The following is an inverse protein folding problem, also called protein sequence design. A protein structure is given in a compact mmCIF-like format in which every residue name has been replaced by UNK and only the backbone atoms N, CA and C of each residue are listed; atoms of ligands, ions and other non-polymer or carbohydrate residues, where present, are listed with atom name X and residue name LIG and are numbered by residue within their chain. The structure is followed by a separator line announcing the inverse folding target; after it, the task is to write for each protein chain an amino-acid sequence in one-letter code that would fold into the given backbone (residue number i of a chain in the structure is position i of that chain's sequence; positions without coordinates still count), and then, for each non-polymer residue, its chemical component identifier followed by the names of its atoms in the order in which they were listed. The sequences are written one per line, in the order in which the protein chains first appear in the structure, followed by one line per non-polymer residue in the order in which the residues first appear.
data_IF_405809581848
#
_entry.id   IF_405809581848
#
_cell.length_a   1.000
_cell.length_b   1.000
_cell.length_c   1.000
_cell.angle_alpha   90.00
_cell.angle_beta   90.00
_cell.angle_gamma   90.00
#
_symmetry.space_group_name_H-M   'P 1'
#
loop_
_entity.id
_entity.type
_entity.pdbx_description
1 polymer ?
#
# COMPACT_ATOMS: atom_id res chain seq x y z
N UNK A 1 -32.84 -15.54 7.58
CA UNK A 1 -31.93 -15.16 8.13
C UNK A 1 -31.51 -14.09 8.64
N UNK A 2 -31.52 -13.49 10.03
CA UNK A 2 -31.10 -11.91 9.87
C UNK A 2 -29.43 -12.12 10.10
N UNK A 3 -29.00 -10.76 9.67
CA UNK A 3 -27.53 -10.62 9.47
C UNK A 3 -27.00 -11.30 10.35
N UNK A 4 -27.31 -11.28 11.63
CA UNK A 4 -26.45 -11.35 12.76
C UNK A 4 -26.46 -13.35 12.66
N UNK A 5 -27.22 -13.97 12.49
CA UNK A 5 -27.04 -15.22 12.78
C UNK A 5 -26.21 -15.77 11.52
N UNK A 6 -25.86 -15.24 10.26
CA UNK A 6 -24.71 -15.78 9.17
C UNK A 6 -23.56 -15.66 9.38
N UNK A 7 -23.50 -14.32 10.16
CA UNK A 7 -22.05 -13.74 10.57
C UNK A 7 -22.08 -14.82 12.09
N UNK A 8 -22.23 -15.20 13.11
CA UNK A 8 -22.38 -16.14 14.03
C UNK A 8 -21.67 -17.40 13.87
N UNK A 9 -22.10 -17.93 12.91
CA UNK A 9 -22.17 -19.05 12.33
C UNK A 9 -21.56 -19.23 11.26
N UNK A 10 -20.46 -17.99 10.73
CA UNK A 10 -19.61 -17.96 10.11
C UNK A 10 -18.08 -17.75 10.77
N UNK A 11 -18.36 -16.84 11.99
CA UNK A 11 -17.36 -16.69 12.44
C UNK A 11 -16.77 -18.14 13.80
N UNK A 12 -17.82 -18.52 14.23
CA UNK A 12 -18.09 -19.98 14.79
C UNK A 12 -16.44 -21.27 14.33
N UNK A 13 -17.33 -21.38 12.91
CA UNK A 13 -16.37 -21.77 11.38
C UNK A 13 -15.16 -21.51 11.60
N UNK A 14 -15.04 -20.23 11.72
CA UNK A 14 -13.51 -19.61 11.36
C UNK A 14 -12.66 -19.69 11.95
N UNK A 15 -13.19 -19.58 13.80
CA UNK A 15 -12.44 -19.69 15.02
C UNK A 15 -11.80 -21.05 15.34
N UNK A 16 -12.97 -21.68 14.73
CA UNK A 16 -12.43 -23.34 14.85
C UNK A 16 -11.07 -22.99 14.53
N UNK A 17 -11.35 -22.80 13.26
CA UNK A 17 -9.83 -23.20 11.98
C UNK A 17 -8.90 -22.66 12.58
N UNK A 18 -9.20 -21.33 13.18
CA UNK A 18 -8.06 -20.97 14.18
C UNK A 18 -7.33 -21.75 14.87
N UNK A 19 -8.38 -21.96 15.84
CA UNK A 19 -7.63 -22.35 16.75
C UNK A 19 -6.70 -23.93 16.82
N UNK A 20 -7.36 -24.65 15.79
CA UNK A 20 -6.94 -25.67 14.96
C UNK A 20 -5.51 -25.42 14.76
N UNK A 21 -5.33 -24.03 13.98
CA UNK A 21 -4.21 -24.05 13.42
C UNK A 21 -2.79 -23.34 14.83
N UNK A 22 -3.13 -22.69 15.71
CA UNK A 22 -2.23 -22.83 16.97
C UNK A 22 -1.63 -23.95 17.01
N UNK A 23 -1.76 -25.52 17.06
CA UNK A 23 -1.25 -26.64 16.88
C UNK A 23 -2.01 -27.39 17.67
N UNK A 24 -1.87 -28.89 18.18
CA UNK A 24 -1.98 -29.98 18.51
C UNK A 24 -2.33 -30.25 20.01
N UNK A 25 -1.75 -29.08 20.89
CA UNK A 25 -1.68 -29.07 22.04
C UNK A 25 -2.75 -28.27 22.57
N UNK A 26 -3.77 -27.93 22.26
CA UNK A 26 -4.82 -27.11 22.63
C UNK A 26 -5.54 -28.03 23.55
N UNK A 27 -5.98 -27.82 24.70
CA UNK A 27 -7.23 -28.69 25.53
C UNK A 27 -8.28 -27.86 25.76
N UNK A 28 -8.31 -26.54 25.82
CA UNK A 28 -9.34 -26.06 25.86
C UNK A 28 -8.96 -24.43 25.51
N UNK A 29 -10.04 -23.90 24.32
CA UNK A 29 -9.80 -22.40 23.99
C UNK A 29 -11.49 -21.66 24.22
N UNK A 30 -11.32 -20.32 24.52
CA UNK A 30 -12.26 -19.67 24.38
C UNK A 30 -11.86 -18.61 23.32
N UNK A 31 -12.48 -17.90 22.83
CA UNK A 31 -12.62 -16.80 21.89
C UNK A 31 -13.40 -15.58 22.28
N UNK A 32 -13.12 -14.19 22.21
CA UNK A 32 -14.40 -12.79 22.13
C UNK A 32 -13.84 -12.35 20.95
N UNK A 33 -15.16 -11.55 20.66
CA UNK A 33 -14.77 -10.55 19.37
C UNK A 33 -14.81 -9.49 20.06
N UNK A 34 -14.09 -8.50 20.15
CA UNK A 34 -13.87 -7.29 21.03
C UNK A 34 -14.62 -6.05 20.18
N UNK A 35 -14.37 -5.96 18.98
CA UNK A 35 -14.41 -4.88 18.16
C UNK A 35 -14.78 -5.68 16.74
N UNK A 36 -15.22 -4.87 16.02
CA UNK A 36 -15.19 -5.00 14.60
C UNK A 36 -15.73 -3.31 13.98
N UNK A 37 -14.84 -3.36 12.49
CA UNK A 37 -14.38 -2.16 11.81
C UNK A 37 -14.86 -2.13 10.57
N UNK A 38 -15.42 -1.69 9.83
CA UNK A 38 -16.02 -1.36 8.36
C UNK A 38 -15.21 -0.47 7.45
N UNK A 39 -13.83 -1.17 7.42
CA UNK A 39 -13.00 -0.12 6.53
C UNK A 39 -13.29 -0.58 4.73
N UNK A 40 -12.84 0.78 3.89
CA UNK A 40 -13.03 0.56 2.54
C UNK A 40 -13.09 -0.57 1.69
N UNK A 41 -11.93 -1.55 2.00
CA UNK A 41 -12.13 -2.28 0.97
C UNK A 41 -12.31 -4.00 1.64
N UNK A 42 -12.68 -4.17 3.27
CA UNK A 42 -12.51 -5.03 3.84
C UNK A 42 -13.57 -4.85 5.26
N UNK A 43 -14.05 -6.08 5.64
CA UNK A 43 -14.53 -6.30 7.33
C UNK A 43 -13.32 -6.44 8.00
N UNK A 44 -13.34 -5.68 8.74
CA UNK A 44 -12.12 -6.10 9.93
C UNK A 44 -12.98 -6.89 11.21
N UNK A 45 -12.24 -7.85 12.36
CA UNK A 45 -12.55 -8.26 13.32
C UNK A 45 -11.42 -8.34 14.43
N UNK A 46 -11.66 -7.59 15.62
CA UNK A 46 -10.72 -8.19 16.39
C UNK A 46 -11.57 -9.09 17.78
N UNK A 47 -10.31 -10.10 17.53
CA UNK A 47 -10.45 -11.16 18.35
C UNK A 47 -9.54 -11.44 19.48
N UNK A 48 -9.37 -11.92 20.99
CA UNK A 48 -9.14 -12.28 21.78
C UNK A 48 -8.87 -13.85 21.92
N UNK A 49 -8.46 -14.50 21.88
CA UNK A 49 -8.42 -15.96 21.70
C UNK A 49 -7.74 -16.61 22.94
N UNK A 50 -8.38 -17.30 24.37
CA UNK A 50 -7.56 -17.13 25.56
C UNK A 50 -7.22 -19.26 24.89
N UNK A 51 -6.54 -20.01 25.63
CA UNK A 51 -6.20 -21.49 26.01
C UNK A 51 -5.50 -21.69 26.14
N UNK A 52 -5.75 -22.93 26.95
CA UNK A 52 -5.06 -23.97 27.39
C UNK A 52 -3.73 -25.10 26.88
N UNK A 53 -2.48 -24.56 26.03
CA UNK A 53 -1.52 -24.99 25.79
C UNK A 53 -1.22 -25.98 27.17
N UNK A 54 -0.97 -27.50 26.62
CA UNK A 54 -0.12 -28.60 27.43
C UNK A 54 1.45 -28.23 28.31
N UNK A 55 1.61 -27.44 27.17
CA UNK A 55 3.30 -27.09 27.56
C UNK A 55 3.47 -26.12 27.89
N UNK A 56 3.02 -24.72 28.09
CA UNK A 56 2.93 -23.30 28.66
C UNK A 56 2.38 -23.21 29.14
N UNK A 57 1.10 -23.52 29.53
CA UNK A 57 -0.09 -23.22 30.32
C UNK A 57 -1.00 -22.33 28.94
N UNK A 58 -1.50 -21.21 30.72
CA UNK A 58 -2.67 -20.27 30.08
C UNK A 58 -2.09 -19.59 28.73
N UNK A 59 -2.49 -19.23 27.50
CA UNK A 59 -1.92 -18.74 26.19
C UNK A 59 -3.22 -17.57 25.84
N UNK A 60 -2.61 -16.48 25.26
CA UNK A 60 -3.84 -15.51 24.59
C UNK A 60 -2.85 -15.08 23.30
N UNK A 61 -4.20 -14.85 22.42
CA UNK A 61 -3.54 -14.43 21.34
C UNK A 61 -4.93 -13.47 20.74
N UNK A 62 -3.87 -12.70 20.51
CA UNK A 62 -5.13 -11.15 20.03
C UNK A 62 -5.10 -11.01 18.36
N UNK A 63 -5.97 -10.79 17.90
CA UNK A 63 -6.13 -11.60 16.34
C UNK A 63 -7.06 -10.65 15.29
N UNK A 64 -6.51 -10.47 14.46
CA UNK A 64 -7.21 -9.41 13.56
C UNK A 64 -7.65 -9.99 12.53
N UNK A 65 -8.94 -10.58 12.31
CA UNK A 65 -9.82 -11.18 11.13
C UNK A 65 -10.21 -10.30 9.61
N UNK A 66 -9.83 -10.70 8.55
CA UNK A 66 -10.14 -9.86 7.94
C UNK A 66 -10.82 -10.38 6.74
N UNK A 67 -12.30 -9.92 6.14
CA UNK A 67 -12.94 -10.63 5.41
C UNK A 67 -13.57 -10.02 3.60
N UNK A 68 -13.75 -10.14 3.09
CA UNK A 68 -14.58 -9.60 1.97
C UNK A 68 -15.64 -8.39 2.27
N UNK A 69 -16.00 -7.17 1.93
CA UNK A 69 -17.38 -6.75 1.18
C UNK A 69 -18.09 -7.61 1.55
N UNK A 70 -18.96 -7.81 2.16
CA UNK A 70 -20.89 -8.92 1.79
C UNK A 70 -21.07 -8.36 1.11
N UNK A 71 -21.43 -7.19 0.32
CA UNK A 71 -22.30 -6.48 -0.96
C UNK A 71 -21.30 -6.83 -2.06
N UNK A 72 -22.24 -7.29 -3.00
CA UNK A 72 -21.13 -7.72 -4.63
C UNK A 72 -20.96 -6.89 -5.31
N UNK A 73 -21.87 -5.72 -4.99
CA UNK A 73 -21.16 -4.64 -6.35
C UNK A 73 -20.13 -3.94 -5.32
N UNK A 74 -19.35 -3.39 -4.29
CA UNK A 74 -18.52 -3.03 -3.84
C UNK A 74 -17.82 -3.83 -3.99
N UNK A 75 -17.57 -4.99 -4.34
CA UNK A 75 -16.66 -6.39 -4.25
C UNK A 75 -16.23 -6.21 -6.06
N UNK A 76 -16.87 -6.32 -6.34
CA UNK A 76 -16.84 -5.62 -7.98
C UNK A 76 -15.88 -4.78 -8.32
N UNK A 77 -16.35 -3.39 -7.83
CA UNK A 77 -15.83 -1.93 -8.59
C UNK A 77 -14.30 -1.97 -7.52
N UNK A 78 -14.53 -3.30 -6.50
CA UNK A 78 -13.12 -2.59 -5.58
C UNK A 78 -11.89 -4.08 -6.27
N UNK A 79 -12.36 -5.07 -6.88
CA UNK A 79 -11.67 -5.94 -6.94
C UNK A 79 -11.02 -6.53 -5.74
N UNK A 80 -11.85 -7.12 -4.88
CA UNK A 80 -11.77 -7.78 -3.43
C UNK A 80 -10.90 -8.46 -3.41
N UNK A 81 -11.62 -9.65 -4.67
CA UNK A 81 -11.04 -11.09 -4.77
C UNK A 81 -9.19 -11.12 -5.01
N UNK A 82 -9.33 -9.84 -5.88
CA UNK A 82 -7.52 -10.31 -6.63
C UNK A 82 -7.07 -9.61 -5.26
N UNK A 83 -7.31 -8.66 -4.48
CA UNK A 83 -6.68 -8.43 -3.35
C UNK A 83 -6.47 -9.47 -2.11
N UNK A 84 -7.77 -9.87 -1.73
CA UNK A 84 -7.33 -10.96 -0.90
C UNK A 84 -6.37 -11.97 -1.33
N UNK A 85 -6.98 -13.02 -2.82
CA UNK A 85 -5.62 -13.53 -3.07
C UNK A 85 -3.84 -13.16 -2.84
N UNK A 86 -3.80 -11.94 -2.97
CA UNK A 86 -2.36 -11.12 -3.70
C UNK A 86 -2.22 -11.26 -1.80
N UNK A 87 -2.72 -10.86 -0.97
CA UNK A 87 -2.19 -10.98 0.29
C UNK A 87 -2.01 -12.10 1.42
N UNK A 88 -2.90 -12.73 0.46
CA UNK A 88 -2.87 -14.66 1.19
C UNK A 88 -1.60 -15.03 0.46
N UNK A 89 -1.59 -14.88 -0.59
CA UNK A 89 -0.35 -15.65 -1.39
C UNK A 89 0.93 -14.94 -0.93
N UNK A 90 1.29 -13.53 -0.25
CA UNK A 90 2.45 -13.09 0.64
C UNK A 90 2.24 -13.70 1.53
N UNK A 91 1.66 -14.24 2.69
CA UNK A 91 1.46 -14.67 3.71
C UNK A 91 1.84 -16.05 3.51
N UNK A 92 1.33 -16.78 2.98
CA UNK A 92 1.65 -18.22 2.43
C UNK A 92 3.48 -18.18 2.17
N UNK A 93 3.76 -17.65 0.71
CA UNK A 93 5.05 -17.68 -0.01
C UNK A 93 6.07 -16.91 0.17
N UNK A 94 5.72 -15.35 0.84
CA UNK A 94 6.75 -14.86 0.58
C UNK A 94 7.48 -14.48 2.10
N UNK A 95 6.26 -13.99 3.17
CA UNK A 95 6.05 -13.84 4.41
C UNK A 95 6.76 -14.74 5.20
N UNK A 96 8.05 -14.84 5.94
CA UNK A 96 8.15 -15.71 7.22
C UNK A 96 8.28 -15.04 8.90
N UNK A 97 8.17 -16.23 9.07
CA UNK A 97 7.36 -16.35 11.25
C UNK A 97 8.91 -15.18 11.64
N UNK A 98 10.04 -15.08 11.28
CA UNK A 98 11.03 -14.91 11.78
C UNK A 98 11.21 -13.41 11.37
N UNK A 99 10.76 -12.97 10.21
CA UNK A 99 10.31 -11.46 10.06
C UNK A 99 10.03 -10.62 10.57
N UNK A 100 9.72 -9.42 10.40
CA UNK A 100 8.99 -8.22 10.57
C UNK A 100 7.85 -7.82 9.86
N UNK A 101 7.16 -8.94 10.27
CA UNK A 101 5.26 -8.89 9.67
C UNK A 101 4.36 -9.03 11.08
N UNK A 102 3.26 -9.00 10.72
CA UNK A 102 2.15 -9.99 11.47
C UNK A 102 2.18 -11.37 11.81
N UNK A 103 2.02 -11.69 12.26
CA UNK A 103 2.38 -13.49 12.27
C UNK A 103 0.96 -14.11 11.65
N UNK A 104 1.10 -14.57 10.95
CA UNK A 104 0.04 -15.02 9.90
C UNK A 104 -0.77 -16.47 10.78
N UNK A 105 -1.88 -16.38 11.57
CA UNK A 105 -2.40 -17.53 12.21
C UNK A 105 -2.94 -18.66 11.18
N UNK A 106 -4.45 -17.98 10.28
CA UNK A 106 -5.12 -18.78 8.94
C UNK A 106 -5.52 -18.15 8.00
N UNK A 107 -5.22 -18.80 7.24
CA UNK A 107 -5.72 -18.31 5.53
C UNK A 107 -6.51 -19.24 5.19
N UNK A 108 -7.51 -18.85 4.70
CA UNK A 108 -8.51 -19.16 3.34
C UNK A 108 -8.94 -18.77 2.59
N UNK A 109 -8.79 -19.26 1.44
CA UNK A 109 -8.97 -18.72 0.18
C UNK A 109 -10.48 -19.40 -0.75
N UNK A 110 -11.10 -18.33 -0.22
CA UNK A 110 -12.64 -18.74 -0.96
C UNK A 110 -13.56 -17.78 -1.40
N UNK A 111 -12.79 -17.20 -3.04
CA UNK A 111 -14.00 -15.49 -3.46
C UNK A 111 -14.96 -16.42 -3.78
N UNK A 112 -16.20 -15.40 -3.85
CA UNK A 112 -16.00 -14.23 -3.66
C UNK A 112 -15.86 -13.66 -2.08
N UNK A 113 -16.82 -14.32 -0.80
CA UNK A 113 -17.19 -13.68 0.07
C UNK A 113 -16.45 -14.33 1.03
N UNK A 114 -16.05 -15.62 0.99
CA UNK A 114 -15.55 -16.61 2.32
C UNK A 114 -14.19 -16.75 2.64
N UNK A 115 -13.19 -15.60 1.49
CA UNK A 115 -12.30 -15.21 1.97
C UNK A 115 -11.69 -14.92 3.41
N UNK A 116 -11.09 -15.70 4.25
CA UNK A 116 -10.61 -15.36 5.52
C UNK A 116 -8.78 -14.88 5.57
N UNK A 117 -8.61 -14.00 6.31
CA UNK A 117 -6.95 -14.08 6.71
C UNK A 117 -7.18 -13.22 8.12
N UNK A 118 -6.75 -14.17 9.11
CA UNK A 118 -6.46 -14.20 10.47
C UNK A 118 -5.19 -13.73 10.98
N UNK A 119 -4.31 -13.03 11.26
CA UNK A 119 -3.19 -12.06 11.49
C UNK A 119 -3.16 -11.52 12.76
N UNK A 120 -1.63 -11.21 13.06
CA UNK A 120 -1.63 -11.08 14.80
C UNK A 120 -2.09 -9.50 15.02
N UNK A 121 -2.91 -9.52 16.19
CA UNK A 121 -2.64 -8.11 16.31
C UNK A 121 -1.93 -7.63 17.03
N UNK A 122 -0.81 -6.58 16.36
CA UNK A 122 0.65 -6.07 16.83
C UNK A 122 1.24 -5.10 17.50
N UNK A 123 -0.43 -4.52 18.49
CA UNK A 123 -0.83 -3.60 19.21
C UNK A 123 -0.13 -4.27 20.54
N UNK A 124 0.15 -5.24 20.56
CA UNK A 124 0.90 -5.92 21.69
C UNK A 124 2.40 -5.47 21.95
N UNK A 125 2.76 -6.02 20.91
CA UNK A 125 3.96 -5.68 20.30
C UNK A 125 4.67 -3.98 20.77
N UNK A 126 3.48 -3.22 20.54
CA UNK A 126 3.82 -1.63 20.44
C UNK A 126 3.96 -1.19 19.66
N UNK A 127 3.69 -1.67 18.08
CA UNK A 127 3.22 -1.37 16.85
C UNK A 127 1.37 -0.71 16.55
N UNK A 128 1.66 0.43 16.45
CA UNK A 128 0.61 1.30 16.50
C UNK A 128 0.62 2.45 15.05
N UNK A 129 -1.06 2.29 14.35
CA UNK A 129 -0.76 3.36 13.59
C UNK A 129 -0.68 4.60 14.03
N UNK A 130 -0.03 5.52 12.84
CA UNK A 130 0.02 6.66 13.18
C UNK A 130 -1.22 7.83 13.20
N UNK A 131 -1.10 8.53 14.40
CA UNK A 131 -2.54 9.02 14.75
C UNK A 131 -3.03 10.05 13.61
N UNK A 132 -2.50 11.29 12.78
CA UNK A 132 -2.31 11.97 12.07
C UNK A 132 -2.72 11.27 10.70
N UNK A 133 -3.76 11.89 9.54
CA UNK A 133 -3.02 11.23 8.10
C UNK A 133 -2.38 12.12 7.50
N UNK A 134 -1.79 13.29 7.59
CA UNK A 134 -1.16 14.38 6.91
C UNK A 134 0.30 15.39 8.09
N UNK A 135 1.02 15.43 7.66
CA UNK A 135 2.21 16.94 8.61
C UNK A 135 2.91 15.60 9.39
N UNK A 136 2.91 14.64 8.66
CA UNK A 136 4.09 13.52 9.29
C UNK A 136 5.20 14.14 9.92
N UNK A 137 5.85 14.01 11.50
CA UNK A 137 7.15 14.34 11.70
C UNK A 137 8.08 13.59 10.79
N UNK A 138 9.35 14.45 10.07
CA UNK A 138 10.41 13.39 9.42
C UNK A 138 10.74 12.07 9.54
N UNK A 139 10.60 11.99 11.81
CA UNK A 139 11.19 10.56 12.11
C UNK A 139 10.32 9.32 11.64
N UNK A 140 9.38 9.47 11.19
CA UNK A 140 8.69 8.61 11.11
C UNK A 140 8.50 8.23 9.21
N UNK A 141 8.76 9.36 8.42
CA UNK A 141 8.76 9.00 7.23
C UNK A 141 10.31 8.10 7.29
N UNK A 142 11.19 8.36 7.70
CA UNK A 142 12.40 7.80 7.69
C UNK A 142 12.39 6.69 8.42
N UNK A 143 11.42 6.26 9.41
CA UNK A 143 11.43 4.70 9.94
C UNK A 143 10.31 4.04 8.32
N UNK A 144 9.36 4.45 8.04
CA UNK A 144 9.31 3.99 6.77
C UNK A 144 9.54 3.90 5.90
N UNK A 145 10.59 5.34 5.08
CA UNK A 145 11.79 4.73 4.29
C UNK A 145 12.61 3.47 4.64
N UNK A 146 13.54 3.37 6.08
CA UNK A 146 13.91 2.26 6.02
C UNK A 146 13.26 1.00 6.21
N UNK A 147 12.19 0.44 6.64
CA UNK A 147 11.23 -0.39 6.37
C UNK A 147 10.81 -0.91 4.66
N UNK A 148 10.69 -0.05 4.21
CA UNK A 148 10.27 -0.48 2.80
C UNK A 148 11.75 -0.65 1.95
N UNK A 149 12.94 0.05 2.37
CA UNK A 149 14.46 -0.16 1.87
C UNK A 149 14.80 -1.71 2.38
N UNK A 150 14.28 -2.37 3.17
CA UNK A 150 14.32 -3.83 3.86
C UNK A 150 13.83 -4.55 3.11
N UNK A 151 12.23 -4.20 2.84
CA UNK A 151 11.09 -5.01 2.09
C UNK A 151 11.57 -5.63 0.55
N UNK A 152 12.55 -3.73 -0.17
CA UNK A 152 12.91 -4.36 -0.78
C UNK A 152 14.04 -4.70 -1.16
N UNK A 153 15.38 -5.09 -0.34
CA UNK A 153 15.97 -5.92 -0.18
C UNK A 153 15.81 -7.21 -0.14
N UNK A 154 14.90 -7.53 0.79
CA UNK A 154 14.63 -8.64 0.84
C UNK A 154 13.91 -9.37 -0.85
N UNK A 155 13.24 -8.91 -1.66
CA UNK A 155 12.71 -8.92 -2.74
C UNK A 155 13.87 -9.25 -3.83
N UNK A 156 15.13 -8.45 -3.66
CA UNK A 156 16.05 -8.93 -4.69
C UNK A 156 16.91 -9.62 -4.35
N UNK A 157 17.21 -10.41 -2.46
CA UNK A 157 17.88 -11.36 -2.09
C UNK A 157 17.31 -12.58 -2.73
N UNK A 158 15.42 -12.60 -2.86
CA UNK A 158 14.83 -13.91 -3.59
C UNK A 158 14.92 -13.72 -4.57
N UNK A 159 14.88 -12.67 -5.82
CA UNK A 159 15.10 -13.26 -7.36
C UNK A 159 17.07 -13.78 -7.58
N UNK A 160 17.53 -12.97 -6.67
CA UNK A 160 19.12 -13.60 -6.87
C UNK A 160 19.57 -14.82 -6.36
N UNK A 161 19.25 -15.28 -5.41
CA UNK A 161 19.64 -16.31 -4.42
C UNK A 161 18.48 -17.62 -4.74
N UNK A 162 17.54 -16.83 -5.04
CA UNK A 162 16.17 -18.14 -5.48
C UNK A 162 15.24 -17.81 -6.40
N UNK A 163 15.79 -17.76 -7.47
CA UNK A 163 14.99 -17.30 -8.58
C UNK A 163 13.87 -17.61 -8.97
N UNK A 164 13.91 -19.39 -9.08
CA UNK A 164 13.05 -20.06 -9.74
C UNK A 164 11.32 -19.77 -8.58
N UNK A 165 11.69 -19.57 -7.39
CA UNK A 165 10.86 -19.49 -6.49
C UNK A 165 10.13 -18.38 -6.34
N UNK A 166 11.15 -17.34 -6.60
CA UNK A 166 10.74 -15.71 -6.53
C UNK A 166 9.65 -15.43 -8.12
N UNK A 167 9.92 -15.77 -9.17
CA UNK A 167 9.21 -15.76 -10.07
C UNK A 167 8.09 -16.65 -10.37
N UNK A 168 7.82 -18.01 -9.31
CA UNK A 168 6.87 -19.00 -9.26
C UNK A 168 5.77 -17.65 -8.73
N UNK A 169 6.26 -17.22 -7.25
CA UNK A 169 5.38 -16.47 -6.88
C UNK A 169 4.93 -14.99 -7.46
N UNK A 170 5.51 -14.33 -8.02
CA UNK A 170 5.54 -13.22 -8.95
C UNK A 170 4.38 -13.85 -10.35
N UNK A 171 4.74 -14.90 -10.62
CA UNK A 171 3.41 -15.75 -11.22
C UNK A 171 2.10 -15.62 -11.47
N UNK A 172 1.73 -15.60 -9.71
CA UNK A 172 0.44 -15.70 -9.06
C UNK A 172 -0.21 -14.76 -8.99
N UNK A 173 0.44 -13.66 -8.83
CA UNK A 173 0.30 -12.34 -8.64
C UNK A 173 -0.73 -12.03 -9.67
N UNK A 174 -1.79 -11.32 -8.86
CA UNK A 174 -3.19 -10.69 -9.61
C UNK A 174 -2.87 -9.25 -9.73
N UNK A 175 -3.41 -8.53 -10.65
CA UNK A 175 -3.44 -7.48 -11.23
C UNK A 175 -5.18 -6.61 -11.09
N UNK A 176 -4.93 -5.54 -10.10
CA UNK A 176 -6.68 -5.50 -9.35
C UNK A 176 -6.77 -3.97 -10.18
N UNK A 177 -5.59 -3.38 -10.73
CA UNK A 177 -5.64 -1.59 -11.57
C UNK A 177 -5.42 -1.72 -12.33
N UNK A 178 -4.63 -2.66 -13.23
CA UNK A 178 -3.82 -2.46 -14.32
C UNK A 178 -4.25 -3.44 -15.87
N UNK A 179 -5.30 -4.39 -15.38
CA UNK A 179 -6.11 -5.00 -16.55
C UNK A 179 -6.75 -4.44 -17.26
N UNK A 180 -6.86 -4.45 -18.49
CA UNK A 180 -8.29 -4.14 -19.55
C UNK A 180 -9.59 -4.02 -18.99
N UNK A 181 -9.55 -4.95 -17.36
CA UNK A 181 -11.09 -4.71 -17.26
C UNK A 181 -11.32 -3.83 -16.64
N UNK A 182 -10.68 -3.19 -16.30
CA UNK A 182 -11.08 -1.53 -15.34
C UNK A 182 -10.57 -0.86 -15.75
N UNK A 183 -11.45 -0.58 -16.73
CA UNK A 183 -11.94 1.04 -17.17
C UNK A 183 -12.24 2.27 -16.43
N UNK A 184 -13.39 1.89 -15.05
CA UNK A 184 -13.14 2.60 -14.01
C UNK A 184 -11.91 3.30 -13.86
N UNK A 185 -10.96 2.83 -13.42
CA UNK A 185 -10.13 2.94 -12.64
C UNK A 185 -9.08 4.25 -13.70
N UNK A 186 -8.72 3.43 -15.16
CA UNK A 186 -8.35 4.85 -15.92
C UNK A 186 -8.99 5.45 -16.01
N UNK A 187 -10.42 5.66 -16.20
CA UNK A 187 -11.75 7.12 -15.97
C UNK A 187 -11.08 7.79 -15.41
N UNK A 188 -10.76 6.81 -13.97
CA UNK A 188 -10.38 8.04 -12.54
C UNK A 188 -9.27 8.86 -12.64
N UNK A 189 -7.99 7.60 -12.84
CA UNK A 189 -6.75 8.45 -13.48
C UNK A 189 -6.65 9.73 -14.27
N UNK A 190 -7.24 9.53 -15.41
CA UNK A 190 -7.19 10.50 -16.72
C UNK A 190 -7.92 11.50 -16.20
N UNK A 191 -8.71 11.66 -15.31
CA UNK A 191 -10.22 12.44 -15.26
C UNK A 191 -9.23 13.71 -14.12
N UNK A 192 -8.62 12.89 -13.16
CA UNK A 192 -8.23 13.36 -11.67
C UNK A 192 -6.67 13.93 -12.10
N UNK A 193 -5.45 13.55 -12.87
CA UNK A 193 -4.52 14.08 -13.10
C UNK A 193 -4.10 15.55 -13.96
N UNK A 194 -5.18 15.87 -14.31
CA UNK A 194 -4.81 17.65 -15.15
C UNK A 194 -5.31 18.37 -14.52
N UNK A 195 -5.93 17.70 -12.68
CA UNK A 195 -6.07 18.90 -11.96
C UNK A 195 -5.23 20.28 -11.81
N UNK A 196 -3.70 19.72 -11.35
CA UNK A 196 -2.83 20.35 -11.08
C UNK A 196 -2.31 21.45 -12.08
N UNK A 197 -2.48 21.08 -13.75
CA UNK A 197 -2.34 22.27 -14.96
C UNK A 197 -3.59 22.94 -14.98
N UNK A 198 -5.15 22.74 -14.77
CA UNK A 198 -5.75 23.88 -14.85
C UNK A 198 -5.13 24.89 -13.81
N UNK A 199 -5.03 24.15 -12.54
CA UNK A 199 -4.88 25.16 -11.82
C UNK A 199 -3.38 26.28 -12.34
N UNK A 200 -2.25 25.68 -12.25
CA UNK A 200 -1.17 26.41 -13.42
C UNK A 200 -1.94 27.69 -14.44
N UNK A 201 -2.88 26.70 -14.99
CA UNK A 201 -3.68 27.83 -16.26
C UNK A 201 -4.41 28.95 -16.04
N UNK A 202 -5.07 28.75 -14.60
CA UNK A 202 -5.86 29.91 -13.91
C UNK A 202 -5.14 30.95 -13.40
N UNK A 203 -3.31 30.67 -12.84
CA UNK A 203 -2.85 31.26 -11.94
C UNK A 203 -1.39 31.90 -13.37
N UNK A 204 -1.85 31.77 -14.56
CA UNK A 204 -0.90 32.10 -15.62
C UNK A 204 0.45 31.56 -15.56
N UNK A 205 0.57 30.57 -15.24
CA UNK A 205 1.82 29.83 -15.59
C UNK A 205 2.29 29.03 -16.81
N UNK A 206 3.24 29.32 -17.57
CA UNK A 206 3.63 29.45 -19.07
C UNK A 206 3.02 27.87 -19.55
N UNK A 207 2.49 28.30 -20.62
CA UNK A 207 1.69 28.35 -21.84
C UNK A 207 2.13 26.66 -22.27
N UNK A 208 3.36 26.72 -22.74
CA UNK A 208 3.69 25.59 -23.47
C UNK A 208 4.10 24.43 -22.27
N UNK A 209 3.82 24.66 -21.17
CA UNK A 209 4.32 23.62 -19.99
C UNK A 209 2.97 23.11 -19.99
N UNK A 210 2.16 24.06 -19.57
CA UNK A 210 0.73 23.90 -19.56
C UNK A 210 0.25 22.73 -20.75
N UNK A 211 0.26 22.98 -21.86
CA UNK A 211 -0.05 22.25 -23.17
C UNK A 211 0.86 21.01 -22.66
N UNK A 212 1.68 21.36 -22.79
CA UNK A 212 2.53 19.27 -22.41
C UNK A 212 1.72 18.62 -21.56
N UNK A 213 2.14 19.42 -20.22
CA UNK A 213 1.40 18.68 -19.17
C UNK A 213 0.04 18.09 -19.27
N UNK A 214 -1.10 19.05 -19.73
CA UNK A 214 -2.48 18.80 -19.90
C UNK A 214 -2.38 17.39 -20.89
N UNK A 215 -1.21 17.48 -22.06
CA UNK A 215 -1.36 16.49 -23.15
C UNK A 215 -1.16 14.54 -22.66
N UNK A 216 -0.14 15.10 -21.79
CA UNK A 216 0.54 13.66 -20.76
C UNK A 216 -0.74 13.11 -19.93
N UNK A 217 -0.80 14.51 -18.79
CA UNK A 217 -1.76 14.03 -17.96
C UNK A 217 -3.40 13.17 -18.18
N UNK A 218 -3.58 13.95 -19.63
CA UNK A 218 -4.74 14.13 -20.29
C UNK A 218 -4.94 11.86 -20.36
N UNK A 219 -4.16 11.15 -20.33
CA UNK A 219 -3.56 10.06 -20.80
C UNK A 219 -2.73 9.10 -19.85
N UNK A 220 -2.88 10.37 -18.49
CA UNK A 220 -2.25 9.57 -17.65
C UNK A 220 -2.10 7.93 -16.98
N UNK A 221 -3.14 7.28 -17.45
CA UNK A 221 -2.79 5.59 -17.18
C UNK A 221 -2.24 5.04 -17.79
N UNK A 222 -2.25 4.89 -19.34
CA UNK A 222 -1.50 4.43 -19.92
C UNK A 222 0.20 5.13 -20.38
N UNK A 223 0.20 6.40 -20.04
CA UNK A 223 1.30 7.78 -20.90
C UNK A 223 2.24 7.19 -19.11
N UNK A 224 1.91 7.77 -17.90
CA UNK A 224 2.28 7.37 -16.90
C UNK A 224 2.25 6.10 -16.31
N UNK A 225 1.21 5.69 -15.58
CA UNK A 225 1.03 4.61 -14.70
C UNK A 225 1.33 3.22 -15.08
N UNK A 226 0.51 2.71 -16.49
CA UNK A 226 1.09 1.27 -16.79
C UNK A 226 2.43 1.19 -17.36
N UNK A 227 3.34 2.48 -18.19
CA UNK A 227 4.63 2.36 -18.75
C UNK A 227 5.56 2.20 -17.42
N UNK A 228 5.13 2.68 -16.00
CA UNK A 228 5.97 2.91 -14.54
C UNK A 228 6.09 1.46 -13.81
N UNK A 229 4.76 0.81 -13.95
CA UNK A 229 4.77 -0.18 -13.14
C UNK A 229 5.60 -1.69 -13.86
N UNK A 230 5.86 -1.55 -15.49
CA UNK A 230 6.23 -2.54 -15.58
C UNK A 230 7.86 -2.61 -15.49
N UNK A 231 7.94 -3.84 -15.02
CA UNK A 231 9.72 -4.13 -14.38
C UNK A 231 10.46 -4.01 -15.37
N UNK A 232 11.66 -3.10 -14.95
CA UNK A 232 13.23 -2.77 -15.57
C UNK A 232 14.10 -3.84 -14.28
N UNK A 233 14.95 -4.05 -15.44
CA UNK A 233 15.74 -5.18 -15.16
C UNK A 233 17.22 -3.83 -15.07
N UNK A 234 17.94 -4.49 -13.71
CA UNK A 234 18.31 -5.02 -12.61
C UNK A 234 17.34 -4.85 -11.08
N UNK A 235 16.29 -3.72 -11.74
CA UNK A 235 15.72 -2.99 -10.69
C UNK A 235 14.53 -3.31 -9.56
N UNK A 236 13.78 -4.07 -10.80
CA UNK A 236 12.54 -4.70 -10.25
C UNK A 236 12.38 -5.45 -8.96
N UNK A 237 11.99 -5.64 -8.30
CA UNK A 237 11.85 -6.40 -6.71
C UNK A 237 10.22 -6.43 -6.34
N UNK A 238 10.18 -7.27 -5.52
CA UNK A 238 8.55 -6.94 -5.14
C UNK A 238 8.41 -5.59 -4.65
N UNK A 239 7.33 -5.19 -4.97
CA UNK A 239 7.02 -3.51 -4.15
C UNK A 239 5.91 -3.94 -3.31
N UNK A 240 5.14 -3.14 -2.33
CA UNK A 240 4.05 -3.38 -1.75
C UNK A 240 3.20 -2.97 -2.48
N UNK A 241 3.07 -2.14 -3.64
CA UNK A 241 2.40 -1.45 -4.43
C UNK A 241 1.03 -0.54 -3.99
N UNK A 242 1.03 -0.37 -2.57
CA UNK A 242 0.29 0.41 -1.41
C UNK A 242 0.50 1.21 -0.59
N UNK A 243 2.14 1.55 -0.62
CA UNK A 243 2.82 2.61 0.34
C UNK A 243 2.72 3.31 0.44
N UNK A 244 1.57 3.28 1.99
CA UNK A 244 0.76 4.62 2.39
C UNK A 244 0.79 4.10 3.60
N UNK A 245 0.69 5.68 4.53
CA UNK A 245 0.89 5.73 5.91
C UNK A 245 0.25 5.05 6.60
N UNK A 246 -1.15 4.70 6.20
CA UNK A 246 -2.25 4.22 6.65
C UNK A 246 -1.66 2.23 6.67
N UNK A 247 -0.82 2.16 6.11
CA UNK A 247 -0.15 0.64 5.56
C UNK A 247 1.19 0.61 6.42
N UNK A 248 1.68 1.53 6.95
CA UNK A 248 2.24 1.58 8.20
C UNK A 248 2.23 1.73 9.52
N UNK A 249 2.44 0.67 10.35
CA UNK A 249 2.58 0.88 11.77
C UNK A 249 3.76 1.44 12.21
N UNK A 250 4.02 1.79 13.58
CA UNK A 250 5.28 2.29 13.97
C UNK A 250 4.96 2.09 15.63
N UNK A 251 6.29 1.65 15.87
CA UNK A 251 6.40 1.95 17.36
C UNK A 251 8.23 2.73 17.81
N UNK A 252 7.91 3.04 18.68
CA UNK A 252 8.99 4.07 19.64
C UNK A 252 9.90 3.09 20.50
N UNK A 253 11.55 2.49 20.28
CA UNK A 253 12.06 1.95 20.57
C UNK A 253 12.53 3.13 22.17
N UNK A 254 13.48 1.71 22.76
CA UNK A 254 13.73 2.76 23.82
C UNK A 254 14.90 3.40 23.47
N UNK A 255 16.26 3.37 22.77
CA UNK A 255 16.71 4.34 21.85
C UNK A 255 16.13 5.71 20.94
N UNK A 256 14.65 5.89 21.50
CA UNK A 256 14.13 7.01 21.02
C UNK A 256 13.56 7.10 19.37
N UNK A 257 14.19 6.13 18.84
CA UNK A 257 13.61 5.85 17.68
C UNK A 257 12.60 5.03 17.27
N UNK A 258 12.27 5.68 16.53
CA UNK A 258 10.77 4.87 15.19
C UNK A 258 11.33 3.85 14.79
N UNK A 259 10.79 2.74 14.79
CA UNK A 259 10.40 1.49 14.17
C UNK A 259 9.20 1.79 13.41
N UNK A 260 9.05 1.07 11.80
CA UNK A 260 7.89 0.64 11.16
C UNK A 260 7.82 -0.82 11.21
N UNK A 261 6.43 -0.76 10.74
CA UNK A 261 6.19 -2.23 9.78
C UNK A 261 4.93 -2.34 8.54
N UNK A 262 5.35 -3.10 8.09
CA UNK A 262 4.31 -2.46 7.24
C UNK A 262 3.14 -3.85 6.52
N UNK A 263 1.67 -3.30 6.54
CA UNK A 263 0.88 -4.45 6.66
C UNK A 263 0.29 -3.82 5.55
N UNK A 264 -1.03 -4.74 5.07
CA UNK A 264 -2.03 -4.53 4.00
C UNK A 264 -0.81 -5.40 2.67
N UNK A 265 -0.65 -6.60 2.25
CA UNK A 265 0.07 -7.16 1.23
C UNK A 265 -0.98 -7.02 -0.07
N UNK A 266 -1.93 -6.21 -0.35
CA UNK A 266 -2.95 -6.63 -1.43
C UNK A 266 -2.63 -6.14 -2.38
N UNK A 267 -1.78 -5.41 -2.67
CA UNK A 267 -1.23 -4.93 -3.94
C UNK A 267 -0.12 -4.77 -4.19
N UNK A 268 0.77 -6.04 -3.81
CA UNK A 268 2.06 -6.45 -3.90
C UNK A 268 2.05 -6.80 -5.46
N UNK A 269 3.24 -6.39 -5.95
CA UNK A 269 3.74 -6.83 -7.39
C UNK A 269 5.33 -6.37 -7.44
N UNK A 270 5.74 -7.09 -8.77
CA UNK A 270 6.72 -7.17 -9.32
C UNK A 270 7.25 -5.67 -10.21
N UNK A 271 7.84 -4.99 -9.54
CA UNK A 271 8.65 -4.13 -10.46
C UNK A 271 9.52 -2.98 -9.90
N UNK A 272 9.84 -1.63 -10.51
CA UNK A 272 10.80 -0.76 -9.22
C UNK A 272 10.33 -0.69 -8.17
N UNK A 273 11.11 0.08 -7.30
CA UNK A 273 11.27 0.41 -6.21
C UNK A 273 10.02 1.93 -6.27
N UNK A 274 10.42 2.68 -7.43
CA UNK A 274 9.84 3.89 -7.59
C UNK A 274 8.37 3.89 -7.47
N UNK A 275 7.44 3.20 -7.57
CA UNK A 275 6.35 3.24 -7.47
C UNK A 275 5.75 3.09 -5.68
N UNK A 276 6.50 2.48 -4.95
CA UNK A 276 6.15 2.18 -4.01
C UNK A 276 7.19 3.86 -3.24
N UNK A 277 8.07 4.72 -3.64
CA UNK A 277 8.76 5.38 -3.10
C UNK A 277 7.96 6.69 -3.56
N UNK A 278 8.14 6.93 -5.01
CA UNK A 278 6.82 8.13 -5.26
C UNK A 278 5.73 8.26 -4.50
N UNK A 279 5.01 7.63 -4.50
CA UNK A 279 3.84 7.27 -4.03
C UNK A 279 3.60 7.50 -2.61
N UNK A 280 4.63 7.38 -1.21
CA UNK A 280 4.70 7.35 -0.69
C UNK A 280 5.07 9.66 -0.06
N UNK A 281 5.99 9.51 -1.08
CA UNK A 281 6.88 11.25 -0.85
C UNK A 281 5.42 11.85 -1.28
N UNK A 282 4.70 11.66 -2.73
CA UNK A 282 3.81 12.41 -3.20
C UNK A 282 2.65 12.99 -2.10
N UNK A 283 2.25 11.20 -1.76
CA UNK A 283 1.40 11.34 -0.47
C UNK A 283 1.28 12.59 0.83
N UNK A 284 2.66 12.34 1.54
CA UNK A 284 3.56 13.21 2.22
C UNK A 284 3.89 14.56 1.99
N UNK A 285 3.24 15.06 0.74
CA UNK A 285 4.23 16.24 0.49
C UNK A 285 3.91 17.18 1.33
N UNK A 286 5.13 18.16 1.78
CA UNK A 286 5.37 19.26 2.01
C UNK A 286 6.30 20.03 2.52
N UNK A 287 6.68 21.19 3.14
CA UNK A 287 8.17 21.84 3.02
C UNK A 287 9.35 20.92 3.50
N UNK A 288 9.22 20.30 4.28
CA UNK A 288 10.41 19.53 5.10
C UNK A 288 10.51 18.54 4.08
N UNK A 289 9.48 17.44 3.52
CA UNK A 289 10.03 16.44 2.63
C UNK A 289 10.45 17.04 1.04
N UNK A 290 10.31 18.65 1.12
CA UNK A 290 11.00 19.11 -0.20
C UNK A 290 12.89 19.20 -0.23
N UNK A 291 12.59 19.54 1.22
CA UNK A 291 13.91 20.54 1.50
C UNK A 291 14.86 19.21 2.04
N UNK A 292 14.09 17.88 2.54
CA UNK A 292 14.65 16.71 2.93
C UNK A 292 14.47 15.49 1.59
N UNK A 293 14.32 15.97 0.74
CA UNK A 293 13.72 14.68 -0.23
C UNK A 293 15.33 14.12 -0.27
N UNK A 294 16.46 14.33 -0.97
CA UNK A 294 17.61 13.43 -1.00
C UNK A 294 18.25 12.73 0.46
N UNK A 295 17.98 13.77 1.68
CA UNK A 295 18.96 12.53 2.93
C UNK A 295 17.18 11.69 3.35
N UNK A 296 15.75 11.49 2.62
CA UNK A 296 14.78 10.91 2.63
C UNK A 296 15.01 9.16 1.97
N UNK A 297 15.44 9.57 0.48
CA UNK A 297 15.75 8.73 -0.47
C UNK A 297 17.54 8.04 -0.31
N UNK A 298 18.29 8.24 0.52
CA UNK A 298 19.71 8.26 1.15
C UNK A 298 19.17 7.16 2.53
N UNK A 299 18.79 7.55 3.54
CA UNK A 299 18.08 6.62 4.67
C UNK A 299 16.70 5.09 3.84
N UNK A 300 16.40 5.14 2.90
CA UNK A 300 15.50 4.11 1.89
C UNK A 300 17.01 3.64 1.34
N UNK A 301 17.82 4.34 0.54
CA UNK A 301 19.00 3.25 0.24
C UNK A 301 20.39 2.70 1.25
N UNK A 302 20.25 3.19 2.13
CA UNK A 302 21.13 2.70 2.95
C UNK A 302 20.35 1.66 3.79
N UNK A 303 19.24 1.25 3.89
CA UNK A 303 18.81 0.64 4.64
C UNK A 303 18.60 -0.64 3.74
N UNK A 304 18.18 -0.40 2.62
CA UNK A 304 18.47 -1.42 1.15
C UNK A 304 19.57 -2.22 0.91
N UNK A 305 20.87 -1.09 0.93
CA UNK A 305 22.36 -1.82 0.77
C UNK A 305 22.96 -2.93 1.59
N UNK A 306 22.35 -2.53 3.23
CA UNK A 306 22.84 -2.80 4.42
C UNK A 306 22.28 -4.56 4.30
N UNK A 307 20.75 -4.47 3.76
CA UNK A 307 20.24 -5.63 3.49
C UNK A 307 21.25 -6.55 2.46
N UNK A 308 21.19 -5.60 1.43
CA UNK A 308 22.28 -6.65 0.22
C UNK A 308 23.62 -6.89 0.84
N UNK A 309 24.17 -5.95 1.61
CA UNK A 309 25.05 -6.27 1.82
C UNK A 309 25.41 -7.68 2.71
N UNK A 310 24.23 -7.46 3.43
CA UNK A 310 24.29 -9.00 4.69
C UNK A 310 23.90 -10.01 3.98
N UNK A 311 23.39 -10.30 2.96
CA UNK A 311 22.68 -10.99 1.82
C UNK A 311 24.59 -11.91 1.37
N UNK A 312 24.88 -10.48 0.63
CA UNK A 312 26.55 -10.90 0.03
C UNK A 312 25.98 -10.97 -1.74
N UNK A 313 24.92 -10.13 -1.68
CA UNK A 313 24.65 -10.11 -3.34
C UNK A 313 24.78 -8.50 -3.51
N UNK A 314 25.76 -7.44 -2.49
CA UNK A 314 25.58 -6.31 -2.95
C UNK A 314 26.35 -5.93 -4.42
N UNK A 315 25.81 -5.08 -5.53
CA UNK A 315 26.70 -4.55 -6.44
C UNK A 315 26.44 -3.33 -6.50
N UNK A 316 27.68 -2.40 -6.52
CA UNK A 316 27.39 -1.32 -6.99
C UNK A 316 27.10 -0.51 -8.26
N UNK A 317 27.48 -1.66 -9.44
CA UNK A 317 27.01 -1.08 -10.44
C UNK A 317 25.43 -0.86 -10.89
N UNK A 318 24.87 -2.17 -9.77
CA UNK A 318 23.37 -2.29 -10.13
C UNK A 318 22.77 -1.70 -9.64
N UNK A 319 23.22 -1.13 -8.29
CA UNK A 319 22.47 -1.07 -6.67
C UNK A 319 22.81 0.53 -6.69
N UNK A 320 23.89 1.30 -6.83
CA UNK A 320 24.10 2.49 -6.50
C UNK A 320 22.97 3.32 -6.25
N UNK A 321 22.98 4.65 -5.27
CA UNK A 321 22.31 5.41 -4.90
C UNK A 321 22.20 6.29 -6.28
N UNK A 322 22.75 6.38 -7.15
CA UNK A 322 22.56 7.10 -8.66
C UNK A 322 21.81 6.59 -9.47
N UNK A 323 21.50 5.25 -9.62
CA UNK A 323 20.97 4.18 -10.18
C UNK A 323 19.26 4.50 -9.49
N UNK A 324 19.06 4.55 -8.36
CA UNK A 324 18.49 4.62 -7.93
C UNK A 324 17.24 5.97 -8.08
N UNK A 325 17.93 6.72 -8.24
CA UNK A 325 18.17 8.48 -8.16
C UNK A 325 17.46 8.30 -9.62
N UNK A 326 18.23 8.18 -10.30
CA UNK A 326 18.03 8.37 -11.79
C UNK A 326 16.98 7.39 -12.12
N UNK A 327 16.17 5.88 -11.50
CA UNK A 327 15.21 5.58 -11.72
C UNK A 327 14.16 6.34 -11.20
N UNK A 328 14.01 6.95 -9.94
CA UNK A 328 12.97 7.94 -9.10
C UNK A 328 12.64 8.99 -10.41
N UNK A 329 13.84 9.73 -10.99
CA UNK A 329 13.29 10.80 -11.76
C UNK A 329 12.56 10.16 -13.70
N UNK A 330 12.71 8.69 -13.55
CA UNK A 330 12.34 8.08 -14.85
C UNK A 330 10.65 7.58 -14.23
N UNK A 331 10.87 7.55 -13.18
CA UNK A 331 9.10 7.37 -12.70
C UNK A 331 8.19 7.88 -11.66
N UNK A 332 9.07 8.77 -11.13
CA UNK A 332 7.96 9.73 -9.88
C UNK A 332 7.11 10.38 -10.31
N UNK A 333 6.56 10.63 -11.47
CA UNK A 333 5.27 10.91 -11.87
C UNK A 333 4.00 10.13 -11.53
N UNK A 334 4.37 8.60 -11.39
CA UNK A 334 3.17 7.71 -11.07
C UNK A 334 2.64 7.93 -9.42
N UNK A 335 3.61 8.65 -8.38
CA UNK A 335 3.29 8.88 -7.02
C UNK A 335 2.31 10.23 -7.37
N UNK A 336 2.41 11.30 -8.14
CA UNK A 336 2.11 12.65 -7.98
C UNK A 336 0.29 11.98 -9.15
N UNK A 337 0.21 11.55 -9.78
CA UNK A 337 -0.57 10.70 -10.31
C UNK A 337 -1.44 9.67 -9.33
N UNK A 338 -0.90 9.22 -8.67
CA UNK A 338 -1.99 8.47 -7.22
C UNK A 338 -2.43 9.34 -6.32
N UNK A 339 -1.20 10.65 -5.81
CA UNK A 339 -1.85 12.11 -5.24
C UNK A 339 -2.78 12.81 -5.80
N UNK A 340 -3.05 12.65 -7.06
CA UNK A 340 -4.20 13.61 -7.83
C UNK A 340 -5.63 13.35 -7.09
N UNK A 341 -5.90 11.53 -7.03
CA UNK A 341 -6.95 11.25 -6.70
C UNK A 341 -6.84 10.79 -5.03
N UNK A 342 -5.75 10.74 -4.24
CA UNK A 342 -6.15 10.03 -3.06
C UNK A 342 -5.49 11.28 -1.76
N UNK A 343 -5.40 11.65 -2.52
CA UNK A 343 -4.74 13.46 -1.59
C UNK A 343 -5.92 13.54 -0.78
N UNK A 344 -6.56 14.19 -1.97
CA UNK A 344 -8.16 14.90 -1.07
C UNK A 344 -8.72 14.00 -0.06
N UNK A 345 -8.93 12.59 0.60
CA UNK A 345 -9.30 11.80 0.96
C UNK A 345 -8.65 11.55 1.95
N UNK A 346 -7.24 11.59 2.04
CA UNK A 346 -6.10 11.49 3.30
C UNK A 346 -5.85 13.00 3.90
N UNK A 347 -6.41 13.95 3.55
CA UNK A 347 -6.94 15.01 4.11
C UNK A 347 -8.17 15.32 4.55
N UNK A 348 -9.04 14.51 4.31
CA UNK A 348 -10.20 14.56 4.92
C UNK A 348 -11.59 15.67 4.25
N UNK A 349 -11.12 15.74 3.08
CA UNK A 349 -12.20 16.34 2.09
C UNK A 349 -13.30 15.97 1.33
N UNK A 350 -13.03 14.42 1.59
CA UNK A 350 -14.14 13.54 1.12
C UNK A 350 -15.39 13.00 1.77
N UNK A 351 -16.23 13.95 0.43
CA UNK A 351 -17.52 14.09 1.47
C UNK A 351 -18.84 13.48 0.87
N UNK A 352 -18.27 12.10 0.22
CA UNK A 352 -19.22 10.99 -0.19
C UNK A 352 -18.93 10.09 0.40
N UNK A 353 -20.08 9.37 1.25
CA UNK A 353 -19.81 7.79 1.86
C UNK A 353 -20.13 6.74 0.46
N UNK A 354 -19.88 5.45 1.47
CA UNK A 354 -19.75 4.53 0.59
C UNK A 354 -21.49 4.09 -0.41
N UNK A 355 -22.56 4.36 0.07
CA UNK A 355 -23.95 4.19 -0.41
C UNK A 355 -23.92 5.27 -1.19
N UNK A 356 -23.72 5.85 -1.44
CA UNK A 356 -23.59 6.99 -2.32
C UNK A 356 -23.02 6.58 -3.53
N UNK A 357 -21.28 6.22 -3.30
CA UNK A 357 -20.57 5.51 -4.44
C UNK A 357 -21.23 4.72 -5.37
N UNK A 358 -21.93 4.01 -3.90
CA UNK A 358 -22.61 2.57 -5.21
C UNK A 358 -23.76 2.81 -6.21
N UNK A 359 -24.64 4.57 -5.78
CA UNK A 359 -25.60 4.84 -6.80
C UNK A 359 -25.52 6.05 -7.70
N UNK A 360 -23.86 6.28 -7.67
CA UNK A 360 -24.18 7.45 -8.53
C UNK A 360 -23.20 6.55 -9.46
N UNK A 361 -23.38 7.67 -11.01
CA UNK A 361 -22.43 7.20 -12.10
C UNK A 361 -21.66 7.16 -11.67
N UNK A 362 -20.55 6.75 -12.22
CA UNK A 362 -18.96 7.03 -12.10
C UNK A 362 -18.23 7.95 -12.30
N UNK A 363 -18.63 8.28 -13.80
CA UNK A 363 -18.50 9.60 -14.09
C UNK A 363 -18.59 10.80 -13.43
N UNK A 364 -19.82 10.87 -12.81
CA UNK A 364 -20.29 12.30 -11.93
C UNK A 364 -19.16 11.89 -10.31
N UNK A 365 -19.36 10.55 -10.08
CA UNK A 365 -18.28 10.54 -8.89
C UNK A 365 -17.11 10.95 -9.45
N UNK A 366 -16.05 10.91 -10.30
CA UNK A 366 -15.10 11.52 -11.11
C UNK A 366 -14.77 12.85 -11.02
N UNK A 367 -15.90 13.77 -11.50
CA UNK A 367 -16.30 14.94 -11.37
C UNK A 367 -16.56 15.56 -10.02
N UNK A 368 -16.74 15.01 -9.02
CA UNK A 368 -16.66 15.03 -7.68
C UNK A 368 -15.80 15.42 -7.19
N UNK A 369 -14.87 13.89 -7.33
CA UNK A 369 -13.88 13.73 -6.90
C UNK A 369 -12.64 15.22 -6.88
N UNK A 370 -13.09 15.53 -8.13
CA UNK A 370 -11.67 16.43 -8.60
C UNK A 370 -11.96 17.50 -8.07
N UNK A 371 -12.98 17.72 -7.75
CA UNK A 371 -13.48 19.32 -6.71
C UNK A 371 -13.16 18.82 -5.77
N UNK A 372 -12.85 17.95 -4.64
CA UNK A 372 -12.31 17.92 -3.40
C UNK A 372 -11.23 18.31 -2.68
N UNK A 373 -11.67 19.35 -2.15
CA UNK A 373 -10.38 20.28 -1.31
C UNK A 373 -10.25 21.59 -2.59
N UNK A 374 -10.49 21.78 -3.30
CA UNK A 374 -10.56 22.86 -4.10
C UNK A 374 -9.42 23.48 -4.38
N UNK A 375 -8.80 24.60 -4.33
CA UNK A 375 -7.94 25.47 -4.72
C UNK A 375 -6.75 24.99 -4.17
N UNK A 376 -6.94 24.77 -2.74
CA UNK A 376 -5.82 24.60 -1.65
C UNK A 376 -5.07 22.79 -2.19
N UNK A 377 -6.01 22.08 -2.76
CA UNK A 377 -5.29 20.59 -3.54
C UNK A 377 -4.80 20.71 -4.55
N UNK A 378 -5.40 21.53 -5.61
CA UNK A 378 -4.54 21.87 -6.55
C UNK A 378 -3.74 22.58 -6.35
N UNK A 379 -3.47 23.84 -5.54
CA UNK A 379 -2.17 24.19 -5.65
C UNK A 379 -0.88 23.47 -5.01
N UNK A 380 -1.61 22.22 -3.93
CA UNK A 380 -0.53 21.18 -3.54
C UNK A 380 0.18 20.24 -4.42
N UNK A 381 -1.01 19.70 -5.40
CA UNK A 381 -0.81 19.06 -6.82
C UNK A 381 0.49 20.04 -7.42
N UNK A 382 0.04 21.43 -8.04
CA UNK A 382 0.73 21.83 -8.69
C UNK A 382 2.32 21.94 -8.04
N UNK A 383 2.52 22.36 -6.79
CA UNK A 383 3.79 22.50 -6.07
C UNK A 383 4.39 21.02 -6.31
N UNK A 384 3.72 19.79 -6.09
CA UNK A 384 4.13 18.60 -6.28
C UNK A 384 4.83 18.82 -7.99
N UNK A 385 3.92 19.10 -8.98
CA UNK A 385 4.30 19.08 -10.50
C UNK A 385 5.70 19.53 -10.75
N UNK A 386 5.33 20.75 -10.00
CA UNK A 386 6.60 21.69 -10.23
C UNK A 386 7.92 21.49 -9.77
N UNK A 387 8.23 20.47 -9.04
CA UNK A 387 9.05 20.37 -8.19
C UNK A 387 9.93 18.76 -8.65
N UNK A 388 8.71 17.87 -9.32
CA UNK A 388 9.12 16.95 -10.13
C UNK A 388 9.77 17.41 -11.48
N UNK A 389 9.45 18.71 -11.96
CA UNK A 389 10.41 19.77 -13.30
C UNK A 389 11.23 19.61 -13.21
N UNK A 390 11.80 20.39 -11.48
CA UNK A 390 12.95 20.49 -10.83
C UNK A 390 13.80 19.97 -10.75
N UNK A 391 13.38 18.70 -10.51
CA UNK A 391 14.21 17.33 -9.79
C UNK A 391 14.42 16.53 -11.02
N UNK A 392 13.81 17.13 -12.24
CA UNK A 392 14.65 16.27 -13.78
C UNK A 392 13.43 15.23 -14.28
N UNK A 393 12.23 15.01 -13.28
CA UNK A 393 11.52 13.59 -13.41
C UNK A 393 10.29 13.51 -14.73
N UNK A 394 10.42 15.03 -15.19
CA UNK A 394 9.81 15.58 -16.55
C UNK A 394 10.32 15.71 -18.12
N UNK A 395 11.93 15.70 -17.52
CA UNK A 395 12.82 15.72 -19.00
C UNK A 395 12.53 14.73 -19.70
N UNK A 396 12.08 13.55 -20.03
CA UNK A 396 11.22 12.96 -21.03
C UNK A 396 10.11 13.19 -21.99
N UNK A 397 9.71 14.37 -21.37
CA UNK A 397 7.97 14.83 -21.80
C UNK A 397 7.97 16.25 -22.38
N UNK A 398 9.40 16.93 -21.47
CA UNK A 398 9.42 18.72 -21.94
C UNK A 398 10.27 18.63 -23.03
#
# INVERSE_FOLDING_TARGET
MSYDEDFQKWIKKVMLKIIESFGPHIDEAQYEITESTDVFMSNMYYACVKFKNRLTQNEEHFIILKRPKQLEVWRQMTGSDLQFHNEILFYRTYARPDENFPRCFYVDEKPPMDSVIALENVSKRGYCPYSYKYNIPLEYTLAAMREIGRFHGKGYVMKELQKEKFFDIVGQLQDNRFDEKFDEFKLLINSQATRAVEYLRSHNHDAIFCDKMEALLSNAFDEVMVKTIKPLEPLSTMCHGDFTLTNVLFKRKDDGQQHAMLIDFALCRYSTPVIDLSTYISLHWHEVTKDKFFDIMHVYHDALKEYLLEAGIWNIDKYSYDVFLDDYKRGGLFGFVIASFFLPKLMGYSSIDGQQIIKMNYAEYCRILKQEGGDEISKTLADILLYLRDLGCLKPFI
#
